data_IF_720603590071
#
_entry.id   IF_720603590071
#
_cell.length_a   1.000
_cell.length_b   1.000
_cell.length_c   1.000
_cell.angle_alpha   90.00
_cell.angle_beta   90.00
_cell.angle_gamma   90.00
#
_symmetry.space_group_name_H-M   'P 1'
#
loop_
_entity.id
_entity.type
_entity.pdbx_description
1 polymer ?
#
# COMPACT_ATOMS: atom_id res chain seq x y z
N UNK A 1 14.67 16.39 1.27
CA UNK A 1 15.31 15.38 1.95
C UNK A 1 13.62 14.70 2.31
N UNK A 2 12.98 14.06 1.43
CA UNK A 2 12.03 12.75 2.43
C UNK A 2 11.79 13.19 3.82
N UNK A 3 10.66 13.19 3.85
CA UNK A 3 10.58 13.23 5.77
C UNK A 3 10.10 11.86 6.18
N UNK A 4 11.27 11.23 7.17
CA UNK A 4 11.30 9.78 7.76
C UNK A 4 9.72 9.33 8.04
N UNK A 5 9.21 10.43 8.51
CA UNK A 5 7.65 9.71 8.96
C UNK A 5 7.00 9.44 7.76
N UNK A 6 6.90 10.48 6.99
CA UNK A 6 5.88 9.89 5.89
C UNK A 6 6.41 8.54 5.08
N UNK A 7 7.83 8.42 5.18
CA UNK A 7 8.22 6.40 5.22
C UNK A 7 7.86 5.93 5.45
N UNK A 8 7.72 6.03 7.19
CA UNK A 8 6.97 5.30 8.16
C UNK A 8 5.56 5.06 8.01
N UNK A 9 5.28 6.06 7.78
CA UNK A 9 3.16 6.02 7.37
C UNK A 9 3.04 5.19 6.18
N UNK A 10 3.59 5.35 5.08
CA UNK A 10 3.70 4.97 4.00
C UNK A 10 3.74 3.16 4.14
N UNK A 11 4.40 2.80 5.14
CA UNK A 11 4.06 1.10 5.71
C UNK A 11 2.33 0.82 5.99
N UNK A 12 1.58 1.81 6.50
CA UNK A 12 0.19 1.43 6.89
C UNK A 12 -0.63 1.28 6.08
N UNK A 13 -0.51 1.55 5.06
CA UNK A 13 -1.57 0.83 3.85
C UNK A 13 -0.84 -0.41 3.42
N UNK A 14 0.21 -0.46 3.41
CA UNK A 14 1.11 -2.37 3.13
C UNK A 14 0.10 -3.31 3.94
N UNK A 15 0.28 -2.96 5.53
CA UNK A 15 0.24 -3.61 6.46
C UNK A 15 -1.59 -3.72 6.16
N UNK A 16 -2.56 -3.16 6.01
CA UNK A 16 -3.87 -3.01 6.26
C UNK A 16 -4.34 -4.07 5.10
N UNK A 17 -4.02 -3.67 3.52
CA UNK A 17 -3.85 -5.13 2.33
C UNK A 17 -3.07 -6.10 2.61
N UNK A 18 -2.09 -6.07 3.02
CA UNK A 18 -1.82 -7.76 3.38
C UNK A 18 -2.59 -8.06 4.76
N UNK A 19 -3.14 -7.52 5.19
CA UNK A 19 -4.00 -8.42 6.88
C UNK A 19 -5.24 -8.94 5.94
N UNK A 20 -5.75 -7.67 5.04
CA UNK A 20 -7.45 -8.17 4.54
C UNK A 20 -7.19 -9.33 3.84
N UNK A 21 -5.40 -9.67 3.15
CA UNK A 21 -5.54 -10.73 2.20
C UNK A 21 -5.34 -12.26 3.40
N UNK A 22 -5.05 -11.75 4.11
CA UNK A 22 -4.50 -13.38 5.31
C UNK A 22 -6.55 -13.35 5.56
N UNK A 23 -7.33 -12.54 6.09
CA UNK A 23 -8.37 -12.80 6.42
C UNK A 23 -9.14 -12.86 5.08
N UNK A 24 -9.23 -12.79 3.64
CA UNK A 24 -9.83 -13.27 2.90
C UNK A 24 -9.12 -14.43 2.31
N UNK A 25 -8.27 -15.47 3.10
CA UNK A 25 -7.58 -16.70 2.79
C UNK A 25 -7.56 -17.46 3.62
N UNK A 26 -8.13 -17.05 4.80
CA UNK A 26 -9.06 -17.46 6.03
C UNK A 26 -10.41 -18.13 5.80
N UNK A 27 -10.88 -17.42 4.72
CA UNK A 27 -12.16 -17.58 4.99
C UNK A 27 -13.13 -17.06 6.49
N UNK A 28 -12.88 -15.52 7.14
CA UNK A 28 -13.60 -15.33 8.24
C UNK A 28 -14.27 -14.76 8.01
N UNK A 29 -15.70 -14.72 8.54
CA UNK A 29 -17.15 -14.59 7.99
C UNK A 29 -16.97 -13.20 7.34
N UNK A 30 -18.17 -13.64 6.32
CA UNK A 30 -18.27 -12.84 5.19
C UNK A 30 -18.59 -11.68 5.52
N UNK A 31 -19.23 -11.12 6.19
CA UNK A 31 -19.82 -9.76 6.59
C UNK A 31 -18.53 -8.97 7.19
N UNK A 32 -17.69 -9.37 7.89
CA UNK A 32 -16.74 -8.58 8.75
C UNK A 32 -15.45 -8.37 7.37
N UNK A 33 -15.25 -9.57 6.23
CA UNK A 33 -14.72 -9.16 5.13
C UNK A 33 -14.97 -7.79 4.25
N UNK A 34 -16.69 -8.11 3.74
CA UNK A 34 -17.18 -7.31 3.23
C UNK A 34 -17.12 -5.47 3.83
N UNK A 35 -17.13 -5.83 4.96
CA UNK A 35 -17.36 -3.80 5.45
C UNK A 35 -15.61 -3.58 5.67
N UNK A 36 -14.67 -4.40 5.58
CA UNK A 36 -13.08 -4.18 5.85
C UNK A 36 -12.62 -3.98 4.39
N UNK A 37 -13.52 -4.33 3.43
CA UNK A 37 -13.14 -4.38 1.76
C UNK A 37 -13.26 -2.65 1.83
N UNK A 38 -14.55 -2.13 2.06
CA UNK A 38 -15.28 -1.53 1.68
C UNK A 38 -14.24 -0.33 2.08
N UNK A 39 -14.34 -0.04 3.65
CA UNK A 39 -13.97 1.03 4.68
C UNK A 39 -12.63 0.87 4.79
N UNK A 40 -11.71 0.32 4.76
CA UNK A 40 -10.41 -0.03 4.90
C UNK A 40 -9.86 -0.13 3.80
N UNK A 41 -9.57 -1.44 3.01
CA UNK A 41 -9.05 -1.58 1.77
C UNK A 41 -9.00 -0.98 0.26
N UNK A 42 -10.19 -0.18 0.10
CA UNK A 42 -10.14 0.78 -0.76
C UNK A 42 -9.32 2.06 -0.54
N UNK A 43 -9.72 2.46 0.45
CA UNK A 43 -8.56 3.79 0.67
C UNK A 43 -7.37 3.29 0.98
N UNK A 44 -7.25 2.16 1.43
CA UNK A 44 -5.48 2.10 1.64
C UNK A 44 -4.86 1.64 0.48
N UNK A 45 -5.24 0.55 -1.04
CA UNK A 45 -4.97 1.30 -1.91
C UNK A 45 -4.89 2.46 -2.43
N UNK A 46 -5.69 3.30 -2.59
CA UNK A 46 -5.44 4.61 -2.97
C UNK A 46 -4.32 5.29 -2.45
N UNK A 47 -4.30 5.46 -1.31
CA UNK A 47 -3.16 5.60 -0.43
C UNK A 47 -1.82 4.96 -0.40
N UNK A 48 -1.65 3.99 -1.10
CA UNK A 48 -1.04 3.35 -1.53
C UNK A 48 -0.21 3.93 -2.92
N UNK A 49 -1.14 3.65 -4.05
CA UNK A 49 -0.70 4.39 -5.07
C UNK A 49 -0.35 6.25 -4.93
N UNK A 50 -0.97 6.94 -3.82
CA UNK A 50 -0.42 8.03 -3.62
C UNK A 50 0.58 8.31 -3.11
N UNK A 51 0.94 7.41 -2.41
CA UNK A 51 2.52 7.32 -1.50
C UNK A 51 3.20 6.79 -2.92
N UNK A 52 3.33 6.08 -3.80
CA UNK A 52 3.71 5.45 -4.64
C UNK A 52 4.21 6.37 -5.78
N UNK A 53 3.20 7.49 -6.38
CA UNK A 53 3.40 8.26 -6.67
C UNK A 53 4.33 9.74 -6.30
N UNK A 54 3.88 9.86 -5.12
CA UNK A 54 4.75 10.65 -4.32
C UNK A 54 6.05 10.64 -4.36
N UNK A 55 6.30 9.27 -3.83
CA UNK A 55 8.11 8.43 -4.40
C UNK A 55 8.78 8.53 -5.49
N UNK A 56 7.91 8.16 -6.59
CA UNK A 56 8.64 8.17 -7.78
C UNK A 56 8.61 10.08 -8.39
N UNK A 57 8.02 11.10 -8.00
CA UNK A 57 8.05 11.76 -8.52
C UNK A 57 9.71 12.46 -7.67
N UNK A 58 9.71 12.40 -6.07
CA UNK A 58 10.80 12.54 -5.18
C UNK A 58 11.79 12.20 -5.87
N UNK A 59 12.29 11.05 -6.18
CA UNK A 59 13.29 10.29 -7.15
C UNK A 59 13.55 10.77 -8.51
N UNK A 60 12.41 11.13 -9.05
CA UNK A 60 12.85 12.45 -10.67
C UNK A 60 13.46 13.26 -10.13
N UNK A 61 12.93 14.00 -9.44
CA UNK A 61 13.69 15.29 -9.01
C UNK A 61 14.94 15.52 -8.33
N UNK A 62 15.31 13.72 -8.06
CA UNK A 62 16.73 13.48 -7.19
C UNK A 62 16.85 14.37 -5.98
N UNK A 63 15.63 14.14 -5.18
CA UNK A 63 15.27 15.08 -4.04
C UNK A 63 15.12 13.76 -2.92
N UNK A 64 15.08 12.51 -3.26
CA UNK A 64 14.95 11.13 -2.41
C UNK A 64 15.55 10.36 -3.24
N UNK A 65 16.56 9.22 -2.24
CA UNK A 65 17.27 8.14 -2.65
C UNK A 65 16.29 7.02 -2.06
N UNK A 66 16.38 6.13 -2.88
CA UNK A 66 15.61 4.75 -2.78
C UNK A 66 15.96 4.65 -1.87
N UNK A 67 14.78 4.08 -0.50
CA UNK A 67 15.80 3.06 1.02
C UNK A 67 14.31 2.17 0.79
N UNK A 68 14.45 1.12 1.61
CA UNK A 68 13.83 -0.35 1.66
C UNK A 68 12.38 0.22 1.98
N UNK A 69 11.89 0.87 2.41
CA UNK A 69 10.54 1.92 2.81
C UNK A 69 9.95 2.01 1.40
N UNK A 70 10.31 2.85 0.49
CA UNK A 70 10.18 3.50 -0.32
C UNK A 70 9.77 1.80 -1.89
N UNK A 71 11.13 1.18 -1.82
CA UNK A 71 11.40 -0.14 -2.19
C UNK A 71 10.12 -1.14 -2.22
N UNK A 72 9.61 -1.18 -0.96
CA UNK A 72 8.72 -2.22 -0.30
C UNK A 72 7.00 -1.60 -1.15
N UNK A 73 6.83 -0.38 -1.06
CA UNK A 73 5.79 0.14 -1.55
C UNK A 73 5.51 0.00 -3.46
N UNK A 74 6.46 0.36 -3.70
CA UNK A 74 6.18 -0.01 -5.04
C UNK A 74 6.51 -1.85 -5.62
N UNK A 75 7.13 -2.28 -4.91
CA UNK A 75 6.69 -3.82 -4.97
C UNK A 75 5.07 -4.07 -4.35
N UNK A 76 4.38 -3.55 -3.41
CA UNK A 76 3.22 -4.01 -2.96
C UNK A 76 2.38 -3.51 -3.89
N UNK A 77 2.51 -1.92 -4.48
CA UNK A 77 1.83 -1.54 -5.26
C UNK A 77 1.74 -2.34 -6.98
N UNK A 78 2.88 -3.23 -7.22
CA UNK A 78 2.74 -3.68 -8.86
C UNK A 78 2.31 -5.02 -7.72
N UNK A 79 2.18 -5.54 -6.90
CA UNK A 79 1.17 -6.46 -6.53
C UNK A 79 -0.51 -6.54 -6.39
N UNK A 80 -0.33 -5.23 -6.08
CA UNK A 80 -2.24 -4.46 -6.01
C UNK A 80 -2.43 -4.85 -7.72
N UNK A 81 -1.94 -4.19 -8.27
CA UNK A 81 -1.61 -4.25 -10.34
C UNK A 81 -2.17 -5.27 -10.27
N UNK A 82 -1.40 -6.08 -10.14
CA UNK A 82 -1.22 -7.67 -10.41
C UNK A 82 -2.68 -8.34 -9.87
N UNK A 83 -3.52 -8.13 -8.71
CA UNK A 83 -4.11 -8.63 -8.02
C UNK A 83 -5.26 -8.61 -8.54
N UNK A 84 -5.47 -7.42 -9.83
CA UNK A 84 -6.82 -6.55 -10.21
C UNK A 84 -7.07 -6.97 -11.91
N UNK A 85 -5.68 -7.95 -12.40
CA UNK A 85 -6.18 -8.14 -13.58
C UNK A 85 -5.99 -10.00 -13.92
N UNK A 86 -5.93 -10.39 -12.27
CA UNK A 86 -6.44 -12.01 -12.12
C UNK A 86 -8.27 -12.16 -11.65
#
# INVERSE_FOLDING_TARGET
MSNPNLKFLSFIPIVIVALFYVFYQLEWEPIILGVFKELLLLPSILAQFAFTFYFIFKILKKESRVTFPVLLNFIFSILIILSFNI
#
